data_IF_318389452110
#
_entry.id   IF_318389452110
#
_cell.length_a   1.000
_cell.length_b   1.000
_cell.length_c   1.000
_cell.angle_alpha   90.00
_cell.angle_beta   90.00
_cell.angle_gamma   90.00
#
_symmetry.space_group_name_H-M   'P 1'
#
loop_
_entity.id
_entity.type
_entity.pdbx_description
1 polymer ?
#
# COMPACT_ATOMS: atom_id res chain seq x y z
N UNK A 1 -16.69 5.23 -10.31
CA UNK A 1 -16.79 3.69 -10.78
C UNK A 1 -15.44 3.22 -10.78
N UNK A 2 -14.68 3.31 -9.81
CA UNK A 2 -13.12 2.89 -10.26
C UNK A 2 -13.27 1.61 -9.46
N UNK A 3 -13.71 1.34 -8.44
CA UNK A 3 -13.55 0.53 -6.67
C UNK A 3 -14.57 -0.99 -7.36
N UNK A 4 -14.98 -1.02 -8.27
CA UNK A 4 -15.78 -2.20 -8.40
C UNK A 4 -15.13 -3.25 -8.61
N UNK A 5 -13.58 -2.92 -9.65
CA UNK A 5 -12.59 -4.05 -10.36
C UNK A 5 -11.71 -4.51 -9.13
N UNK A 6 -10.98 -3.39 -8.39
CA UNK A 6 -10.41 -4.27 -7.63
C UNK A 6 -10.66 -5.37 -6.64
N UNK A 7 -10.44 -6.13 -6.47
CA UNK A 7 -10.51 -6.90 -4.92
C UNK A 7 -10.09 -5.78 -3.55
N UNK A 8 -11.91 -6.02 -3.04
CA UNK A 8 -11.67 -5.53 -1.59
C UNK A 8 -11.66 -6.46 -0.50
N UNK A 9 -10.83 -5.86 0.49
CA UNK A 9 -10.32 -6.36 1.63
C UNK A 9 -11.63 -6.51 2.91
N UNK A 10 -12.23 -7.03 2.99
CA UNK A 10 -13.50 -6.66 4.39
C UNK A 10 -13.30 -6.76 5.75
N UNK A 11 -11.99 -7.15 5.85
CA UNK A 11 -11.74 -7.65 6.93
C UNK A 11 -10.05 -7.63 7.18
N UNK A 12 -9.78 -7.50 8.50
CA UNK A 12 -8.26 -7.58 9.04
C UNK A 12 -8.09 -9.18 8.56
N UNK A 13 -8.62 -10.30 8.80
CA UNK A 13 -8.22 -11.31 8.18
C UNK A 13 -8.05 -11.46 6.89
N UNK A 14 -8.80 -10.98 6.47
CA UNK A 14 -8.55 -11.16 4.82
C UNK A 14 -7.53 -10.29 4.06
N UNK A 15 -7.03 -9.00 4.88
CA UNK A 15 -5.75 -8.41 5.28
C UNK A 15 -4.56 -9.04 5.43
N UNK A 16 -4.74 -9.96 6.10
CA UNK A 16 -3.48 -10.86 6.98
C UNK A 16 -3.73 -12.53 5.84
N UNK A 17 -4.73 -12.96 5.32
CA UNK A 17 -4.93 -14.11 4.25
C UNK A 17 -3.95 -13.28 2.93
N UNK A 18 -4.53 -12.05 2.72
CA UNK A 18 -3.59 -11.94 1.16
C UNK A 18 -2.20 -11.21 1.13
N UNK A 19 -1.98 -11.32 2.19
CA UNK A 19 -0.59 -11.02 2.76
C UNK A 19 0.02 -12.30 2.41
N UNK A 20 -0.46 -13.41 3.49
CA UNK A 20 0.78 -14.41 3.58
C UNK A 20 0.57 -15.45 2.88
N UNK A 21 -0.64 -15.30 1.79
CA UNK A 21 -0.86 -16.38 0.59
C UNK A 21 0.14 -16.19 -0.64
N UNK A 22 0.72 -15.32 -0.73
CA UNK A 22 1.49 -14.64 -1.77
C UNK A 22 3.08 -14.42 -1.56
N UNK A 23 3.17 -15.81 -2.13
CA UNK A 23 5.22 -16.45 -2.00
C UNK A 23 5.97 -15.70 -3.09
N UNK A 24 5.18 -14.97 -4.61
CA UNK A 24 5.50 -14.88 -5.39
C UNK A 24 5.89 -13.38 -6.06
N UNK A 25 4.74 -12.90 -6.01
CA UNK A 25 4.25 -11.49 -6.24
C UNK A 25 4.26 -10.53 -5.09
N UNK A 26 4.72 -9.05 -5.58
CA UNK A 26 4.56 -8.46 -4.63
C UNK A 26 2.96 -7.87 -3.89
N UNK A 27 2.62 -7.84 -2.79
CA UNK A 27 0.73 -7.64 -2.24
C UNK A 27 1.26 -6.35 -2.42
N UNK A 28 0.49 -5.03 -3.37
CA UNK A 28 -0.13 -3.72 -2.96
C UNK A 28 -0.94 -3.65 -2.12
N UNK A 29 -1.67 -2.96 -1.06
CA UNK A 29 -2.67 -2.37 -0.60
C UNK A 29 -3.08 -1.05 -0.66
N UNK A 30 -3.83 -0.35 -1.17
CA UNK A 30 -4.71 0.97 -0.80
C UNK A 30 -5.46 0.56 0.57
N UNK A 31 -5.05 1.24 2.10
CA UNK A 31 -5.93 1.46 2.63
C UNK A 31 -6.34 2.86 2.55
N UNK A 32 -7.54 3.44 2.78
CA UNK A 32 -8.35 4.74 2.92
C UNK A 32 -9.77 4.22 2.56
N UNK A 33 -10.77 5.22 2.55
CA UNK A 33 -12.02 5.13 2.31
C UNK A 33 -12.48 5.42 1.05
N UNK A 34 -13.48 4.55 0.84
CA UNK A 34 -14.05 4.41 -0.54
C UNK A 34 -14.52 5.68 -0.94
N UNK A 35 -15.30 6.00 -0.60
CA UNK A 35 -15.81 7.80 -0.41
C UNK A 35 -14.92 8.94 -0.32
N UNK A 36 -13.74 8.84 0.11
CA UNK A 36 -12.78 9.81 -0.01
C UNK A 36 -12.07 10.35 -1.60
N UNK A 37 -11.90 11.32 -1.68
CA UNK A 37 -11.83 12.12 -3.19
C UNK A 37 -10.23 11.39 -3.78
N UNK A 38 -9.65 11.38 -2.75
CA UNK A 38 -8.03 10.65 -2.57
C UNK A 38 -7.59 9.41 -2.93
N UNK A 39 -8.52 8.65 -2.10
CA UNK A 39 -8.90 7.46 -2.66
C UNK A 39 -9.22 7.10 -3.75
N UNK A 40 -10.21 7.97 -4.29
CA UNK A 40 -11.08 7.52 -5.48
C UNK A 40 -10.47 7.99 -6.64
N UNK A 41 -9.13 8.91 -6.70
CA UNK A 41 -8.38 9.21 -7.50
C UNK A 41 -7.86 7.83 -7.71
N UNK A 42 -6.83 7.82 -6.31
CA UNK A 42 -5.56 6.43 -6.69
C UNK A 42 -6.03 5.72 -7.25
N UNK A 43 -7.56 5.15 -6.49
CA UNK A 43 -7.55 3.73 -7.38
C UNK A 43 -8.21 3.98 -8.76
N UNK A 44 -8.72 4.78 -9.18
CA UNK A 44 -8.11 4.74 -10.52
C UNK A 44 -6.95 4.48 -11.43
N UNK A 45 -5.84 5.49 -10.25
CA UNK A 45 -4.40 4.62 -11.03
C UNK A 45 -4.12 3.72 -10.92
N UNK A 46 -4.61 2.82 -9.92
CA UNK A 46 -4.35 1.61 -9.07
C UNK A 46 -5.25 0.38 -10.51
N UNK A 47 -6.18 0.69 -10.83
CA UNK A 47 -6.76 0.01 -11.43
C UNK A 47 -6.81 -0.13 -13.19
N UNK A 48 -6.18 1.14 -13.62
CA UNK A 48 -5.22 1.44 -14.99
C UNK A 48 -3.99 0.51 -15.21
N UNK A 49 -3.42 0.12 -13.69
CA UNK A 49 -2.06 -0.46 -13.77
C UNK A 49 -2.05 -2.23 -13.50
N UNK A 50 -3.02 -2.35 -12.92
CA UNK A 50 -3.15 -3.43 -11.83
C UNK A 50 -2.96 -4.79 -13.14
N UNK A 51 -3.64 -4.47 -14.26
CA UNK A 51 -3.49 -5.48 -15.10
C UNK A 51 -2.31 -5.33 -15.78
N UNK A 52 -1.24 -4.88 -15.81
CA UNK A 52 -0.06 -4.41 -16.49
C UNK A 52 1.00 -4.80 -15.80
N UNK A 53 0.87 -4.87 -13.96
CA UNK A 53 1.39 -5.42 -13.19
C UNK A 53 1.06 -6.69 -12.19
N UNK A 54 0.27 -7.43 -12.95
CA UNK A 54 -0.51 -8.72 -12.62
C UNK A 54 0.79 -9.98 -12.47
N UNK A 55 1.51 -9.90 -13.03
CA UNK A 55 3.29 -11.28 -13.47
C UNK A 55 4.07 -10.74 -12.16
N UNK A 56 4.14 -9.66 -11.31
CA UNK A 56 4.57 -9.78 -10.19
C UNK A 56 4.31 -9.10 -9.04
N UNK A 57 2.97 -8.65 -9.39
CA UNK A 57 2.26 -7.86 -8.05
C UNK A 57 0.61 -8.00 -8.33
N UNK A 58 0.43 -7.75 -7.18
CA UNK A 58 -1.02 -8.29 -6.56
C UNK A 58 -1.71 -6.74 -5.75
N UNK A 59 -3.15 -6.06 -6.35
CA UNK A 59 -3.25 -5.05 -5.59
C UNK A 59 -4.89 -5.46 -5.24
N UNK A 60 -4.78 -4.68 -3.85
CA UNK A 60 -5.76 -4.57 -3.48
C UNK A 60 -6.05 -3.65 -2.82
N UNK A 61 -7.51 -3.28 -2.11
CA UNK A 61 -8.09 -2.08 -1.81
C UNK A 61 -8.91 -2.50 -0.23
N UNK A 62 -8.53 -1.87 1.00
CA UNK A 62 -9.19 -1.69 2.15
C UNK A 62 -9.93 -0.65 2.67
N UNK A 63 -11.28 -0.39 2.87
CA UNK A 63 -11.56 0.61 3.61
C UNK A 63 -11.37 0.19 5.16
N UNK A 64 -11.20 1.52 5.36
CA UNK A 64 -10.86 1.40 7.08
C UNK A 64 -11.82 1.41 7.94
N UNK A 65 -13.16 2.37 7.71
CA UNK A 65 -14.53 2.01 8.24
C UNK A 65 -15.03 0.62 8.55
N UNK A 66 -14.65 -0.41 7.43
CA UNK A 66 -15.58 -1.52 7.01
C UNK A 66 -14.60 -2.52 7.94
N UNK A 67 -13.09 -2.08 8.35
CA UNK A 67 -12.44 -3.28 9.12
C UNK A 67 -11.78 -2.62 10.60
N UNK A 68 -13.48 -3.05 11.49
CA UNK A 68 -12.86 -2.32 12.92
C UNK A 68 -11.56 -3.19 13.73
N UNK A 69 -11.28 -4.00 13.70
CA UNK A 69 -9.83 -4.56 14.19
C UNK A 69 -9.03 -3.67 13.70
N UNK A 70 -8.81 -3.02 12.75
CA UNK A 70 -7.85 -1.30 12.60
C UNK A 70 -8.43 -0.67 13.91
N UNK A 71 -9.23 -0.06 13.66
CA UNK A 71 -9.89 0.64 14.55
C UNK A 71 -9.74 0.98 16.57
N UNK A 72 -10.05 -0.72 16.52
CA UNK A 72 -9.36 -0.42 18.35
C UNK A 72 -8.13 -0.64 18.74
N UNK A 73 -7.20 -0.53 17.87
CA UNK A 73 -5.94 -0.53 18.00
C UNK A 73 -4.99 0.91 18.34
N UNK A 74 -5.33 1.67 17.56
CA UNK A 74 -4.93 3.25 17.96
C UNK A 74 -5.36 3.35 19.38
N UNK A 75 -5.81 3.41 20.65
CA UNK A 75 -5.62 3.59 21.68
C UNK A 75 -4.96 2.53 22.76
N UNK A 76 -4.41 1.46 21.94
CA UNK A 76 -3.78 -0.04 22.99
C UNK A 76 -2.70 -1.05 22.63
N UNK A 77 -1.82 -0.45 22.86
CA UNK A 77 -0.24 -1.66 22.27
C UNK A 77 0.09 -1.88 21.15
N UNK A 78 1.26 -1.91 21.05
CA UNK A 78 2.28 -2.89 20.13
C UNK A 78 2.21 -3.96 20.11
N UNK A 79 1.80 -4.24 19.47
CA UNK A 79 2.13 -5.81 19.52
C UNK A 79 2.60 -6.77 18.04
N UNK A 80 3.58 -7.59 17.99
CA UNK A 80 4.88 -7.85 17.30
C UNK A 80 4.08 -9.29 16.40
N UNK A 81 3.22 -8.96 15.72
CA UNK A 81 2.42 -9.79 15.02
C UNK A 81 1.03 -9.04 14.26
N UNK A 82 1.38 -9.06 12.86
CA UNK A 82 0.84 -8.63 11.70
C UNK A 82 -0.25 -6.97 11.61
N UNK A 83 -0.31 -6.99 13.15
CA UNK A 83 -1.10 -5.48 13.27
C UNK A 83 -0.84 -4.00 13.49
N UNK A 84 0.88 -3.81 13.57
CA UNK A 84 1.11 -2.45 13.44
C UNK A 84 1.06 -1.81 11.95
N UNK A 85 0.29 -2.16 11.04
CA UNK A 85 -0.10 -1.40 10.23
C UNK A 85 -0.86 -0.28 10.09
N UNK A 86 -1.74 -0.39 11.19
CA UNK A 86 -2.74 0.64 11.67
C UNK A 86 -2.67 2.07 12.72
N UNK A 87 -1.42 1.66 13.07
CA UNK A 87 -0.64 2.94 13.91
C UNK A 87 -0.10 4.23 13.22
N UNK A 88 -0.35 4.02 11.99
CA UNK A 88 -0.18 4.93 10.71
C UNK A 88 -1.04 5.45 9.51
N UNK A 89 -2.37 4.74 10.10
CA UNK A 89 -3.44 5.18 9.16
C UNK A 89 -3.79 6.69 9.69
N UNK A 90 -2.91 7.83 9.53
CA UNK A 90 -4.00 9.34 10.00
C UNK A 90 -4.04 9.31 8.73
N UNK A 91 -3.74 9.26 7.56
CA UNK A 91 -3.71 9.95 6.28
C UNK A 91 -5.13 9.49 5.46
N UNK A 92 -5.51 10.07 4.45
CA UNK A 92 -6.72 9.82 4.06
C UNK A 92 -6.89 8.58 2.71
N UNK A 93 -6.07 8.52 2.29
CA UNK A 93 -5.52 7.63 1.10
C UNK A 93 -3.77 6.89 1.32
N UNK A 94 -3.21 5.79 1.60
CA UNK A 94 -2.35 5.60 2.20
C UNK A 94 -2.12 3.88 0.88
N UNK A 95 -0.95 3.97 0.51
CA UNK A 95 -0.49 2.36 -0.24
C UNK A 95 0.89 1.76 0.62
N UNK A 96 0.59 0.51 1.15
CA UNK A 96 1.61 0.09 1.29
C UNK A 96 2.07 -1.34 0.81
N UNK A 97 3.68 -1.73 0.68
CA UNK A 97 3.61 -2.82 0.61
C UNK A 97 4.14 -4.25 1.00
N UNK A 98 3.77 -5.24 0.57
CA UNK A 98 4.06 -6.24 1.55
C UNK A 98 4.72 -7.30 0.36
N UNK A 99 5.72 -8.03 0.70
CA UNK A 99 6.28 -9.43 0.12
C UNK A 99 6.42 -10.22 1.05
N UNK A 100 6.38 -11.44 1.03
CA UNK A 100 6.48 -12.60 1.69
C UNK A 100 6.46 -12.34 3.10
N UNK A 101 4.98 -12.09 3.48
CA UNK A 101 4.96 -11.42 5.10
C UNK A 101 6.30 -10.21 5.39
N UNK A 102 6.49 -9.99 5.30
CA UNK A 102 7.38 -8.76 5.14
C UNK A 102 6.68 -7.58 4.73
N UNK A 103 6.66 -6.63 5.77
CA UNK A 103 6.23 -4.89 5.08
C UNK A 103 7.76 -4.49 4.74
N UNK A 104 6.85 -3.94 3.12
CA UNK A 104 8.27 -3.14 2.30
C UNK A 104 8.40 -1.74 2.75
N UNK A 105 10.04 -1.05 3.20
CA UNK A 105 9.80 0.30 3.14
C UNK A 105 10.07 0.90 1.86
N UNK A 106 10.04 2.47 1.62
CA UNK A 106 10.39 2.41 0.30
C UNK A 106 10.71 3.91 0.79
N UNK A 107 12.01 4.37 0.32
CA UNK A 107 12.93 5.87 0.43
C UNK A 107 12.13 6.71 -0.73
N UNK A 108 11.04 7.64 -0.30
CA UNK A 108 10.48 8.36 -1.57
C UNK A 108 11.56 9.55 -0.90
N UNK A 109 12.55 10.26 -0.24
CA UNK A 109 13.05 11.33 0.39
C UNK A 109 11.54 12.30 1.30
N UNK A 110 10.50 11.95 1.56
CA UNK A 110 9.75 12.71 2.29
C UNK A 110 10.05 12.27 3.58
N UNK A 111 10.58 11.56 4.03
CA UNK A 111 10.96 11.32 5.53
C UNK A 111 9.78 10.02 6.04
N UNK A 112 9.04 9.74 5.38
CA UNK A 112 8.05 8.40 5.86
C UNK A 112 8.37 7.27 4.87
N UNK A 113 9.16 6.70 5.55
CA UNK A 113 9.32 5.27 4.68
C UNK A 113 8.33 3.75 4.40
N UNK A 114 7.36 4.15 5.49
CA UNK A 114 6.35 3.14 5.25
C UNK A 114 5.46 2.81 4.43
N UNK A 115 4.99 3.86 4.15
CA UNK A 115 4.29 3.65 3.27
C UNK A 115 3.84 5.50 2.03
N UNK A 116 2.77 5.11 1.11
CA UNK A 116 2.66 6.51 0.05
C UNK A 116 1.69 7.05 0.49
N UNK A 117 1.93 7.90 1.43
CA UNK A 117 0.24 8.72 1.87
C UNK A 117 -0.19 9.64 0.68
N UNK A 118 0.12 10.20 -0.26
CA UNK A 118 -0.55 11.12 -1.50
C UNK A 118 -1.11 10.34 -2.59
N UNK A 119 -1.66 11.14 -3.30
CA UNK A 119 -2.42 10.70 -4.76
C UNK A 119 -0.85 10.85 -5.50
N UNK A 120 -0.46 9.88 -6.33
CA UNK A 120 0.02 9.31 -7.47
C UNK A 120 -0.38 9.03 -8.34
N UNK A 121 -0.63 10.55 -9.42
CA UNK A 121 -1.29 10.34 -10.58
C UNK A 121 -0.84 9.96 -11.79
N UNK A 122 0.54 9.67 -11.97
CA UNK A 122 1.34 9.26 -12.79
C UNK A 122 1.08 7.49 -12.89
N UNK A 123 0.69 7.26 -14.00
CA UNK A 123 0.53 5.68 -13.78
C UNK A 123 1.98 4.72 -13.90
N UNK A 124 3.26 5.38 -14.85
CA UNK A 124 4.66 4.98 -14.82
C UNK A 124 5.33 4.74 -13.92
N UNK A 125 4.84 6.32 -13.85
CA UNK A 125 5.50 6.29 -12.07
C UNK A 125 4.93 5.46 -11.03
N UNK A 126 3.92 5.34 -10.63
CA UNK A 126 3.51 4.31 -9.80
C UNK A 126 4.11 2.52 -9.93
N UNK A 127 4.33 2.53 -11.39
CA UNK A 127 4.38 1.14 -12.17
C UNK A 127 6.70 1.10 -11.85
N UNK A 128 7.25 1.61 -12.17
CA UNK A 128 9.04 2.01 -11.63
C UNK A 128 8.70 1.63 -9.98
N UNK A 129 8.31 2.30 -9.27
CA UNK A 129 8.08 2.31 -7.94
C UNK A 129 7.66 0.69 -7.47
N UNK A 130 6.62 0.30 -8.31
CA UNK A 130 6.37 -1.06 -7.58
C UNK A 130 7.26 -1.88 -8.40
N UNK A 131 8.00 -2.12 -8.89
CA UNK A 131 9.24 -3.05 -9.93
C UNK A 131 10.06 -2.45 -9.25
N UNK A 132 10.53 -1.46 -8.92
CA UNK A 132 11.49 -1.14 -7.79
C UNK A 132 11.06 -2.08 -6.15
N UNK A 133 9.98 -1.85 -5.99
CA UNK A 133 10.22 -2.88 -4.17
C UNK A 133 10.10 -4.24 -4.65
N UNK A 134 9.50 -4.47 -6.17
CA UNK A 134 9.29 -6.28 -6.30
C UNK A 134 10.86 -6.70 -6.48
N UNK A 135 11.80 -5.63 -7.53
CA UNK A 135 12.79 -6.24 -7.55
C UNK A 135 13.91 -6.35 -6.06
N UNK A 136 13.74 -5.01 -5.17
CA UNK A 136 14.65 -5.26 -4.18
C UNK A 136 14.18 -6.38 -2.92
N UNK A 137 12.63 -6.58 -2.75
CA UNK A 137 11.91 -7.51 -2.03
C UNK A 137 12.63 -8.88 -2.16
N UNK A 138 12.64 -9.23 -3.90
CA UNK A 138 13.14 -11.09 -4.12
C UNK A 138 14.79 -10.51 -3.96
N UNK A 139 15.65 -9.47 -3.72
CA UNK A 139 17.21 -9.38 -3.26
C UNK A 139 17.18 -9.80 -1.30
N UNK A 140 15.71 -9.74 -0.81
CA UNK A 140 15.94 -9.74 0.22
C UNK A 140 16.06 -8.32 1.23
N UNK A 141 16.12 -7.46 0.17
CA UNK A 141 15.97 -6.02 1.21
C UNK A 141 14.66 -5.89 2.02
N UNK A 142 14.52 -5.23 3.06
CA UNK A 142 13.61 -4.71 3.58
C UNK A 142 13.48 -3.16 3.10
N UNK A 143 14.09 -2.50 2.88
CA UNK A 143 14.15 -1.12 2.65
C UNK A 143 14.31 -1.12 0.74
N UNK A 144 13.84 -0.40 -0.19
CA UNK A 144 14.30 0.22 -1.36
C UNK A 144 14.05 1.60 -1.39
N UNK A 145 14.91 2.02 -2.48
CA UNK A 145 14.93 3.79 -2.58
C UNK A 145 14.10 3.81 -4.00
N UNK A 146 13.17 4.65 -4.01
CA UNK A 146 12.20 4.94 -4.91
C UNK A 146 12.61 5.47 -6.15
N UNK A 147 12.68 5.30 -7.38
CA UNK A 147 13.41 5.61 -8.61
C UNK A 147 13.36 6.95 -8.68
N UNK A 148 12.60 7.66 -7.95
CA UNK A 148 12.42 9.00 -8.02
C UNK A 148 12.67 9.72 -6.62
N UNK A 149 12.66 10.83 -6.45
CA UNK A 149 13.08 11.84 -5.26
C UNK A 149 11.55 12.42 -5.13
N UNK A 150 11.08 12.47 -4.35
CA UNK A 150 9.36 13.46 -3.62
C UNK A 150 9.89 14.66 -2.67
N UNK A 151 11.17 14.32 -2.08
CA UNK A 151 11.98 15.69 -1.03
C UNK A 151 11.20 16.89 -1.26
N UNK A 152 10.83 17.46 -2.32
CA UNK A 152 10.50 18.98 -2.80
C UNK A 152 8.98 18.45 -2.49
N UNK A 153 8.18 17.85 -2.17
CA UNK A 153 6.80 17.86 -2.70
C UNK A 153 6.50 18.58 -1.42
N UNK A 154 6.94 18.76 -0.16
CA UNK A 154 6.65 18.95 1.43
C UNK A 154 7.33 20.09 1.31
N UNK A 155 8.17 20.79 0.42
CA UNK A 155 8.45 21.91 0.83
C UNK A 155 8.00 23.52 -0.26
N UNK A 156 7.32 23.39 0.90
CA UNK A 156 6.55 24.97 0.26
C UNK A 156 7.01 26.04 1.66
#
# INVERSE_FOLDING_TARGET
MGSVVIPHLSSGWHVDQAILSEDERLVVIRFGRDWDPDCMRQDEVLYKIAEKVKSFAVVYVCDIDQVPDFNQITNSTRTNTGTDIVAELYDPCTIMFFFRNKHMMVDFGTGNNNKLNWVLEDKQELIDIIETVYRGAKKGRGLVVSPKDYSTRHRY
#
